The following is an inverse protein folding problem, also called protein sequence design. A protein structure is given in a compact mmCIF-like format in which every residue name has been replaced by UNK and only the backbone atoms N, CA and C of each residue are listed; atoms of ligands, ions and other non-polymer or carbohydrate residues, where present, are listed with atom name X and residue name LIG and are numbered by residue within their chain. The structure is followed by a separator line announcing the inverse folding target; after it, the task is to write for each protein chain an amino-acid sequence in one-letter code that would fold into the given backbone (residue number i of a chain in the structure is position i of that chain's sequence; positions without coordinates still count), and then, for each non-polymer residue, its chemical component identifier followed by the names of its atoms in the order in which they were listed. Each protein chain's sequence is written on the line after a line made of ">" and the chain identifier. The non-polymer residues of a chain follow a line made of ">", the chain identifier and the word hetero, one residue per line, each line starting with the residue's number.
data_IF_296634342028
#
_entry.id   IF_296634342028
#
_cell.length_a   1.000
_cell.length_b   1.000
_cell.length_c   1.000
_cell.angle_alpha   90.00
_cell.angle_beta   90.00
_cell.angle_gamma   90.00
#
_symmetry.space_group_name_H-M   'P 1'
#
loop_
_entity.id
_entity.type
_entity.pdbx_description
1 polymer ?
#
# COMPACT_ATOMS: atom_id res chain seq x y z
N UNK A 1 0.66 -14.14 -5.46
CA UNK A 1 0.77 -12.72 -7.07
C UNK A 1 1.82 -12.26 -6.65
N UNK A 2 2.54 -12.19 -5.34
CA UNK A 2 3.71 -11.78 -5.05
C UNK A 2 4.88 -12.34 -4.29
N UNK A 3 5.29 -13.57 -4.82
CA UNK A 3 5.90 -14.51 -4.75
C UNK A 3 6.93 -15.24 -5.44
N UNK A 4 8.24 -13.81 -5.80
CA UNK A 4 8.58 -13.89 -7.17
C UNK A 4 9.66 -14.55 -7.57
N UNK A 5 11.07 -15.54 -6.31
CA UNK A 5 11.49 -16.50 -6.39
C UNK A 5 10.89 -18.03 -6.91
N UNK A 6 9.81 -17.94 -6.22
CA UNK A 6 8.68 -19.30 -6.14
C UNK A 6 7.97 -19.00 -7.65
N UNK A 7 7.79 -17.79 -8.52
CA UNK A 7 7.89 -17.52 -9.31
C UNK A 7 8.78 -17.80 -10.53
N UNK A 8 9.85 -17.42 -10.58
CA UNK A 8 10.86 -18.12 -11.58
C UNK A 8 11.95 -16.57 -11.31
N UNK A 9 11.95 -16.05 -10.71
CA UNK A 9 12.84 -14.81 -10.37
C UNK A 9 14.37 -15.19 -9.96
N UNK A 10 15.17 -15.70 -10.80
CA UNK A 10 16.22 -16.01 -10.61
C UNK A 10 17.37 -15.25 -9.69
N UNK A 11 17.64 -14.01 -9.50
CA UNK A 11 17.99 -13.25 -8.82
C UNK A 11 17.30 -13.08 -7.33
N UNK A 12 18.16 -12.86 -5.97
CA UNK A 12 17.47 -12.93 -4.95
C UNK A 12 18.15 -11.42 -4.11
N UNK A 13 19.30 -10.45 -4.95
CA UNK A 13 19.97 -9.84 -4.14
C UNK A 13 18.89 -8.38 -3.62
N UNK A 14 17.78 -8.11 -4.24
CA UNK A 14 16.54 -7.24 -3.98
C UNK A 14 16.05 -7.38 -2.39
N UNK A 15 16.32 -8.83 -1.75
CA UNK A 15 15.95 -9.22 -0.47
C UNK A 15 17.10 -8.22 0.59
N UNK A 16 18.13 -8.47 0.07
CA UNK A 16 19.30 -8.19 1.09
C UNK A 16 19.19 -6.92 1.79
N UNK A 17 18.35 -5.97 0.58
CA UNK A 17 18.61 -4.14 1.31
C UNK A 17 17.71 -3.76 2.24
N UNK A 18 18.45 -2.95 3.33
CA UNK A 18 17.74 -2.67 4.40
C UNK A 18 18.24 -1.13 4.54
N UNK A 19 17.04 -0.44 5.09
CA UNK A 19 16.56 0.92 4.92
C UNK A 19 17.81 1.71 6.39
N UNK A 20 18.69 2.63 5.72
CA UNK A 20 19.14 2.89 7.22
C UNK A 20 19.19 4.32 7.06
N UNK A 21 18.32 4.96 8.44
CA UNK A 21 17.47 6.42 8.08
C UNK A 21 18.85 7.41 8.93
N UNK A 22 19.59 8.28 8.41
CA UNK A 22 20.60 9.21 8.48
C UNK A 22 21.10 9.30 10.19
N UNK A 23 20.44 9.47 10.85
CA UNK A 23 21.01 10.11 12.33
C UNK A 23 20.45 9.24 13.58
N UNK A 24 19.52 7.79 12.77
CA UNK A 24 19.16 6.40 14.17
C UNK A 24 19.01 5.22 13.05
N UNK A 25 19.71 4.31 13.93
CA UNK A 25 19.82 2.64 13.26
C UNK A 25 17.80 2.68 13.71
N UNK A 26 16.94 1.57 13.04
CA UNK A 26 15.24 1.27 12.73
C UNK A 26 16.07 -0.25 14.23
N UNK A 27 15.20 -0.22 15.02
CA UNK A 27 15.16 -1.25 15.89
C UNK A 27 14.98 -2.59 14.86
N UNK A 28 15.63 -3.52 15.22
CA UNK A 28 15.67 -4.52 14.94
C UNK A 28 13.95 -4.98 15.25
N UNK A 29 13.34 -5.40 13.71
CA UNK A 29 12.19 -6.32 13.65
C UNK A 29 12.07 -7.44 14.99
N UNK A 30 11.00 -7.54 16.16
CA UNK A 30 11.04 -8.61 16.38
C UNK A 30 9.19 -8.91 16.49
N UNK A 31 9.22 -9.80 16.02
CA UNK A 31 7.45 -10.61 16.04
C UNK A 31 6.74 -10.51 17.37
N UNK A 32 7.66 -11.12 18.11
CA UNK A 32 6.94 -11.49 19.66
C UNK A 32 6.07 -9.61 20.10
N UNK A 33 7.09 -8.92 19.92
CA UNK A 33 7.19 -7.43 20.29
C UNK A 33 5.86 -6.68 19.63
N UNK A 34 5.97 -7.03 18.29
CA UNK A 34 4.45 -6.69 17.95
C UNK A 34 3.44 -7.87 18.11
N UNK A 35 3.35 -8.70 18.20
CA UNK A 35 2.20 -9.52 18.45
C UNK A 35 1.91 -9.53 20.10
N UNK A 36 2.23 -9.13 20.88
CA UNK A 36 1.99 -8.76 22.27
C UNK A 36 1.55 -7.27 22.36
N UNK A 37 2.00 -6.29 21.54
CA UNK A 37 1.40 -4.94 21.48
C UNK A 37 0.04 -5.02 20.94
N UNK A 38 -0.25 -6.03 20.22
CA UNK A 38 -1.13 -6.49 19.31
C UNK A 38 -2.32 -7.34 20.18
N UNK A 39 -1.86 -7.79 21.34
CA UNK A 39 -2.80 -8.68 22.16
C UNK A 39 -3.94 -8.36 22.43
N UNK A 40 -5.11 -8.93 21.86
CA UNK A 40 -6.62 -8.34 22.08
C UNK A 40 -6.84 -7.34 21.10
N UNK A 41 -6.18 -6.71 19.82
CA UNK A 41 -6.45 -5.93 19.23
C UNK A 41 -6.44 -6.12 17.80
N UNK A 42 -7.12 -5.27 17.12
CA UNK A 42 -7.32 -5.15 15.58
C UNK A 42 -6.05 -4.13 14.85
N UNK A 43 -5.79 -4.77 13.94
CA UNK A 43 -4.63 -4.01 12.96
C UNK A 43 -5.44 -4.12 11.52
N UNK A 44 -5.94 -2.71 11.11
CA UNK A 44 -6.10 -3.27 9.76
C UNK A 44 -5.38 -1.97 8.60
N UNK A 45 -5.24 -2.52 7.33
CA UNK A 45 -4.87 -1.72 6.47
C UNK A 45 -5.73 -1.39 5.37
N UNK A 46 -5.76 -0.18 5.41
CA UNK A 46 -6.96 0.28 4.38
C UNK A 46 -7.11 1.22 2.74
N UNK A 47 -7.23 0.41 2.00
CA UNK A 47 -6.47 0.77 0.65
C UNK A 47 -6.75 0.70 -0.73
N UNK A 48 -5.38 0.43 -1.12
CA UNK A 48 -5.55 -0.08 -2.70
C UNK A 48 -4.85 -1.52 -2.63
N UNK A 49 -3.98 -1.74 -3.45
CA UNK A 49 -3.35 -3.51 -3.70
C UNK A 49 -2.28 -2.98 -2.78
N UNK A 50 -1.60 -2.28 -3.18
CA UNK A 50 -0.09 -1.72 -2.35
C UNK A 50 -0.60 -1.95 -0.98
N UNK A 51 -1.48 -1.75 -0.03
CA UNK A 51 -1.86 -1.89 0.84
C UNK A 51 -1.91 -3.08 1.47
N UNK A 52 -2.74 -4.09 0.53
CA UNK A 52 -2.75 -5.51 0.87
C UNK A 52 -1.32 -6.49 0.65
N UNK A 53 -0.46 -5.62 -0.36
CA UNK A 53 0.64 -6.12 -0.62
C UNK A 53 2.02 -5.88 0.69
N UNK A 54 1.51 -4.42 1.34
CA UNK A 54 2.37 -4.78 2.93
C UNK A 54 1.44 -5.37 4.00
N UNK A 55 0.24 -5.84 3.77
CA UNK A 55 -0.62 -6.51 5.07
C UNK A 55 -0.07 -7.97 4.46
N UNK A 56 0.50 -8.08 3.50
CA UNK A 56 1.04 -9.56 3.06
C UNK A 56 2.18 -9.50 3.59
N UNK A 57 2.94 -8.95 3.45
CA UNK A 57 4.74 -8.32 4.22
C UNK A 57 4.25 -8.61 5.54
N UNK A 58 3.72 -7.97 6.25
CA UNK A 58 3.34 -8.08 8.02
C UNK A 58 2.88 -9.05 8.22
N UNK A 59 1.89 -10.00 7.73
CA UNK A 59 1.84 -11.52 8.30
C UNK A 59 2.77 -12.50 8.18
N UNK A 60 3.45 -12.42 6.72
CA UNK A 60 4.91 -13.29 6.98
C UNK A 60 6.27 -13.06 7.54
N UNK A 61 6.30 -11.32 8.04
CA UNK A 61 7.21 -11.42 9.04
C UNK A 61 6.80 -11.47 11.06
N UNK A 62 5.17 -11.93 10.84
CA UNK A 62 4.53 -12.72 12.37
C UNK A 62 4.44 -13.97 12.14
N UNK A 63 3.73 -14.84 10.98
CA UNK A 63 3.49 -15.96 11.51
C UNK A 63 4.20 -17.11 10.94
N UNK A 64 5.57 -16.63 11.06
CA UNK A 64 6.89 -18.19 11.57
C UNK A 64 6.94 -18.25 12.79
N UNK A 65 6.63 -17.41 13.54
CA UNK A 65 6.56 -17.52 15.26
C UNK A 65 5.36 -18.47 15.71
N UNK A 66 4.11 -18.31 15.10
CA UNK A 66 2.77 -19.10 15.34
C UNK A 66 2.43 -19.88 14.75
N UNK A 67 2.09 -21.51 15.61
CA UNK A 67 2.30 -22.80 15.61
C UNK A 67 0.66 -22.55 14.18
N UNK A 68 0.77 -23.58 13.10
CA UNK A 68 -0.16 -23.90 12.11
C UNK A 68 -1.57 -23.78 12.34
N UNK A 69 -2.24 -24.49 13.38
CA UNK A 69 -2.98 -24.76 14.38
C UNK A 69 -4.20 -23.75 14.68
N UNK A 70 -2.77 -22.55 15.23
CA UNK A 70 -2.94 -21.12 15.66
C UNK A 70 -3.64 -19.83 15.11
N UNK A 71 -3.06 -20.24 13.59
CA UNK A 71 -2.74 -19.03 12.16
C UNK A 71 -4.74 -19.62 11.58
N UNK A 72 -4.86 -18.90 11.19
CA UNK A 72 -6.14 -18.99 9.63
C UNK A 72 -6.05 -17.37 9.11
N UNK A 73 -6.63 -17.40 7.98
CA UNK A 73 -7.03 -16.47 6.96
C UNK A 73 -7.97 -16.73 6.62
N UNK A 74 -9.08 -15.64 6.79
CA UNK A 74 -10.24 -15.71 5.98
C UNK A 74 -10.21 -14.93 4.57
N UNK A 75 -11.25 -14.93 4.16
CA UNK A 75 -11.64 -13.83 2.59
C UNK A 75 -12.96 -13.47 2.74
N UNK A 76 -13.48 -12.15 3.51
CA UNK A 76 -14.58 -11.82 3.07
C UNK A 76 -14.64 -10.82 1.43
N UNK A 77 -15.87 -10.37 0.64
CA UNK A 77 -15.85 -9.47 -0.18
C UNK A 77 -15.12 -8.21 0.06
N UNK A 78 -15.11 -7.39 0.99
CA UNK A 78 -14.00 -6.36 0.88
C UNK A 78 -12.92 -6.73 2.25
N UNK A 79 -12.80 -7.88 2.59
CA UNK A 79 -11.78 -7.74 3.85
C UNK A 79 -11.46 -9.03 4.28
N UNK A 80 -10.00 -9.19 4.48
CA UNK A 80 -8.94 -10.16 4.32
C UNK A 80 -8.68 -9.95 5.65
N UNK A 81 -8.75 -11.17 6.70
CA UNK A 81 -7.99 -11.11 8.12
C UNK A 81 -7.61 -12.44 8.27
N UNK A 82 -6.27 -11.61 8.84
CA UNK A 82 -4.98 -13.44 9.46
C UNK A 82 -5.20 -12.79 10.48
N UNK A 83 -6.10 -14.22 11.21
CA UNK A 83 -5.93 -14.29 12.83
C UNK A 83 -5.00 -15.12 13.45
N UNK A 84 -4.60 -14.23 14.75
CA UNK A 84 -3.48 -15.21 15.45
C UNK A 84 -4.01 -15.57 16.60
N UNK A 85 -4.64 -16.83 17.03
CA UNK A 85 -5.20 -17.08 18.10
C UNK A 85 -4.69 -17.22 19.46
N UNK A 86 -3.33 -17.40 19.45
CA UNK A 86 -3.00 -17.26 21.14
C UNK A 86 -2.84 -16.06 21.56
N UNK A 87 -2.79 -14.93 20.70
CA UNK A 87 -2.90 -13.06 21.14
C UNK A 87 -4.30 -13.01 20.78
N UNK A 88 -5.00 -13.23 20.59
CA UNK A 88 -6.61 -12.62 20.14
C UNK A 88 -6.96 -11.62 19.12
N UNK A 89 -5.54 -11.70 18.48
CA UNK A 89 -5.60 -10.50 17.48
C UNK A 89 -5.47 -10.62 16.06
N UNK A 90 -5.80 -9.49 15.16
CA UNK A 90 -6.03 -9.66 13.57
C UNK A 90 -4.95 -8.57 13.06
N UNK A 91 -4.60 -9.09 11.63
CA UNK A 91 -3.99 -8.23 10.98
C UNK A 91 -4.83 -8.85 9.60
N UNK A 92 -5.59 -7.19 8.95
CA UNK A 92 -6.91 -7.02 8.34
C UNK A 92 -6.28 -6.36 7.15
N UNK A 93 -7.04 -6.54 6.17
CA UNK A 93 -6.92 -5.56 5.05
C UNK A 93 -8.16 -5.26 4.49
N UNK A 94 -8.76 -4.32 4.11
CA UNK A 94 -9.75 -3.12 3.89
C UNK A 94 -9.75 -2.91 2.33
N UNK A 95 -10.39 -3.36 1.33
CA UNK A 95 -10.28 -2.87 0.13
C UNK A 95 -11.19 -1.81 -0.03
N UNK A 96 -10.43 -0.95 0.05
CA UNK A 96 -11.24 1.00 -0.40
C UNK A 96 -9.64 1.70 -1.66
N UNK A 97 -9.57 1.52 -2.73
CA UNK A 97 -8.83 2.03 -3.38
C UNK A 97 -8.85 3.78 -3.35
N UNK A 98 -9.86 4.39 -3.41
CA UNK A 98 -10.03 5.72 -3.21
C UNK A 98 -10.29 6.27 -1.89
N UNK A 99 -10.96 5.78 -1.17
CA UNK A 99 -11.42 5.20 0.33
C UNK A 99 -12.77 5.83 0.27
N UNK A 100 -12.76 6.53 -0.47
CA UNK A 100 -14.71 7.13 -0.49
C UNK A 100 -14.74 6.04 -1.74
N UNK A 101 -16.10 6.17 -1.73
CA UNK A 101 -17.36 5.38 -2.20
C UNK A 101 -16.51 5.26 -3.88
N UNK A 102 -16.42 4.09 -4.53
CA UNK A 102 -16.21 4.38 -6.08
C UNK A 102 -17.06 3.45 -6.66
N UNK A 103 -16.92 2.86 -7.48
CA UNK A 103 -17.27 1.69 -8.99
C UNK A 103 -16.71 0.49 -9.00
N UNK A 104 -15.61 0.55 -8.35
CA UNK A 104 -14.43 -0.68 -7.95
C UNK A 104 -14.13 -1.25 -6.93
N UNK A 105 -14.78 -0.72 -5.75
CA UNK A 105 -15.13 -1.30 -4.78
C UNK A 105 -15.86 -2.82 -5.05
N UNK A 106 -16.43 -3.11 -5.15
CA UNK A 106 -17.12 -4.90 -5.79
C UNK A 106 -15.86 -5.40 -5.65
N UNK A 107 -16.13 -7.07 -5.53
CA UNK A 107 -14.74 -7.70 -5.72
C UNK A 107 -14.60 -7.61 -7.34
N UNK A 108 -15.85 -7.62 -8.57
CA UNK A 108 -15.62 -8.24 -9.57
C UNK A 108 -14.65 -7.15 -10.75
N UNK A 109 -14.72 -5.69 -10.01
CA UNK A 109 -14.21 -4.80 -10.87
C UNK A 109 -13.07 -4.47 -10.76
N UNK A 110 -12.32 -5.36 -9.52
CA UNK A 110 -10.91 -4.77 -8.98
C UNK A 110 -10.03 -4.98 -10.01
N UNK A 111 -10.17 -5.60 -11.30
CA UNK A 111 -9.08 -5.64 -11.93
C UNK A 111 -8.64 -4.52 -12.88
N UNK A 112 -9.73 -3.35 -12.69
CA UNK A 112 -8.94 -2.33 -13.30
C UNK A 112 -9.46 -2.06 -15.09
N UNK A 113 -10.45 -2.82 -15.33
CA UNK A 113 -11.08 -2.86 -16.57
C UNK A 113 -12.18 -1.82 -16.97
N UNK A 114 -12.52 -1.71 -16.23
CA UNK A 114 -13.51 -0.08 -15.93
C UNK A 114 -12.89 1.14 -15.48
N UNK A 115 -13.55 1.78 -16.65
CA UNK A 115 -13.15 3.58 -16.09
C UNK A 115 -13.89 3.57 -14.23
N UNK A 116 -12.90 4.35 -13.13
CA UNK A 116 -12.67 4.42 -12.12
C UNK A 116 -13.85 5.50 -12.31
N UNK A 117 -14.81 5.75 -11.30
CA UNK A 117 -16.16 6.58 -10.80
C UNK A 117 -15.99 6.54 -9.35
N UNK A 118 -15.64 7.97 -8.71
CA UNK A 118 -15.59 8.25 -7.44
C UNK A 118 -16.75 9.09 -7.08
N UNK A 119 -17.32 8.98 -5.93
CA UNK A 119 -18.22 9.77 -5.14
C UNK A 119 -17.51 10.24 -3.95
N UNK A 120 -16.93 11.42 -4.27
CA UNK A 120 -15.78 12.12 -3.57
C UNK A 120 -15.67 12.79 -2.36
N UNK A 121 -17.46 12.33 -1.42
CA UNK A 121 -18.26 12.81 -0.31
C UNK A 121 -18.44 11.45 0.01
N UNK A 122 -18.38 10.73 -0.49
CA UNK A 122 -19.07 9.31 0.15
C UNK A 122 -17.76 8.53 1.16
N UNK A 123 -18.04 8.42 2.15
CA UNK A 123 -17.32 7.37 2.94
C UNK A 123 -17.80 6.76 4.05
N UNK A 124 -19.16 7.03 4.12
CA UNK A 124 -19.79 6.04 5.74
C UNK A 124 -19.70 5.12 5.94
N UNK A 125 -19.72 4.37 4.25
CA UNK A 125 -20.14 3.08 3.93
C UNK A 125 -19.18 2.12 4.40
N UNK A 126 -17.79 2.66 3.86
CA UNK A 126 -16.53 2.15 4.01
C UNK A 126 -17.02 1.94 5.71
N UNK A 127 -16.64 3.37 6.33
CA UNK A 127 -16.37 3.95 7.63
C UNK A 127 -16.42 3.30 8.64
N UNK A 128 -17.59 2.68 8.23
CA UNK A 128 -18.38 1.68 9.14
C UNK A 128 -17.67 0.06 9.48
N UNK A 129 -16.96 -0.12 8.99
CA UNK A 129 -16.40 -1.31 9.05
C UNK A 129 -14.12 -0.78 9.39
N UNK A 130 -14.56 0.54 9.68
CA UNK A 130 -12.64 0.86 10.24
C UNK A 130 -13.32 0.98 11.79
N UNK A 131 -14.30 1.47 12.61
CA UNK A 131 -14.52 1.84 13.62
C UNK A 131 -13.84 0.87 14.67
N UNK A 132 -13.63 1.30 15.41
CA UNK A 132 -13.39 0.35 16.98
C UNK A 132 -11.81 -0.68 16.41
N UNK A 133 -11.45 -0.42 15.11
CA UNK A 133 -9.72 -0.95 15.00
C UNK A 133 -8.53 -0.14 15.62
N UNK A 134 -8.13 -0.91 16.42
CA UNK A 134 -7.15 -0.45 17.50
C UNK A 134 -5.73 -0.02 16.72
N UNK A 135 -5.46 0.25 15.46
CA UNK A 135 -4.17 0.45 14.18
C UNK A 135 -5.16 0.11 13.02
N UNK A 136 -5.09 1.87 12.58
CA UNK A 136 -5.68 1.86 11.15
C UNK A 136 -4.33 2.70 10.10
N UNK A 137 -4.04 1.23 9.24
CA UNK A 137 -3.04 2.01 8.47
C UNK A 137 -3.69 2.47 7.01
N UNK A 138 -3.87 4.08 6.56
CA UNK A 138 -4.42 3.92 5.51
C UNK A 138 -3.63 4.43 4.06
N UNK A 139 -4.18 4.04 2.92
CA UNK A 139 -3.28 4.51 1.98
C UNK A 139 -4.11 4.91 0.62
N UNK A 140 -3.83 5.53 -0.36
CA UNK A 140 -4.54 5.51 -1.39
C UNK A 140 -3.70 6.50 -2.16
N UNK A 141 -3.44 5.65 -3.99
CA UNK A 141 -2.48 6.46 -4.51
C UNK A 141 -2.32 6.01 -6.04
N UNK A 142 -2.28 4.57 -6.38
CA UNK A 142 -2.37 3.74 -7.62
C UNK A 142 -3.33 3.92 -8.69
N UNK A 143 -4.69 4.05 -8.19
CA UNK A 143 -5.77 3.96 -8.96
C UNK A 143 -5.96 5.73 -9.09
N UNK A 144 -5.28 6.79 -8.44
CA UNK A 144 -5.26 7.57 -9.12
C UNK A 144 -4.09 8.01 -10.17
N UNK A 145 -4.54 7.76 -10.91
CA UNK A 145 -3.16 7.16 -12.26
C UNK A 145 -3.45 8.50 -13.85
N UNK A 146 -4.93 8.97 -13.92
CA UNK A 146 -5.42 9.86 -14.81
C UNK A 146 -5.31 10.86 -14.09
N UNK A 147 -4.89 12.29 -15.52
CA UNK A 147 -4.73 13.43 -15.37
C UNK A 147 -6.26 13.98 -14.74
N UNK A 148 -7.37 13.22 -15.16
CA UNK A 148 -8.46 13.89 -14.62
C UNK A 148 -9.50 12.39 -13.95
N UNK A 149 -10.51 12.53 -13.55
CA UNK A 149 -11.15 11.65 -12.56
C UNK A 149 -12.52 11.34 -13.02
N UNK A 150 -13.31 10.83 -13.22
CA UNK A 150 -15.10 10.87 -13.06
C UNK A 150 -15.14 11.07 -11.79
N UNK A 151 -16.01 12.12 -11.37
CA UNK A 151 -16.09 12.40 -10.10
C UNK A 151 -18.04 12.26 -10.08
N UNK A 152 -18.93 11.97 -9.38
CA UNK A 152 -20.14 12.15 -9.20
C UNK A 152 -20.60 12.72 -7.64
N UNK A 153 -21.14 13.82 -8.10
CA UNK A 153 -21.65 15.10 -7.07
C UNK A 153 -22.71 15.44 -6.50
N UNK A 154 -23.38 14.26 -6.14
CA UNK A 154 -24.76 13.72 -6.01
C UNK A 154 -25.76 13.58 -7.02
N UNK A 155 -25.23 13.77 -8.46
CA UNK A 155 -25.92 13.75 -9.46
C UNK A 155 -25.78 12.47 -9.91
N UNK A 156 -26.88 11.94 -10.94
CA UNK A 156 -26.58 10.87 -11.69
C UNK A 156 -25.65 10.42 -13.04
N UNK A 157 -25.14 11.79 -13.04
CA UNK A 157 -23.85 11.60 -14.43
C UNK A 157 -22.76 12.05 -13.82
N UNK A 158 -21.34 11.67 -14.13
CA UNK A 158 -20.01 11.75 -13.47
C UNK A 158 -19.60 12.78 -14.58
N UNK A 159 -18.75 13.85 -13.85
CA UNK A 159 -18.14 14.82 -14.29
C UNK A 159 -16.50 14.61 -14.27
N UNK A 160 -15.92 15.06 -15.23
CA UNK A 160 -14.75 14.52 -15.59
C UNK A 160 -14.10 15.95 -14.64
N UNK A 161 -13.06 15.96 -13.19
CA UNK A 161 -12.37 16.47 -12.47
C UNK A 161 -10.70 16.34 -12.25
N UNK A 162 -9.91 16.97 -12.36
CA UNK A 162 -8.54 17.64 -11.90
C UNK A 162 -8.12 16.29 -10.97
N UNK A 163 -6.92 15.72 -11.64
CA UNK A 163 -7.10 14.75 -10.37
C UNK A 163 -6.37 15.14 -9.22
N UNK A 164 -5.78 15.98 -9.03
CA UNK A 164 -5.54 16.77 -7.52
C UNK A 164 -6.54 17.35 -6.89
N UNK A 165 -7.18 18.25 -7.23
CA UNK A 165 -8.87 18.59 -6.93
C UNK A 165 -9.38 16.97 -6.60
N UNK A 166 -9.66 16.02 -7.28
CA UNK A 166 -10.74 15.26 -7.09
C UNK A 166 -9.73 14.23 -5.70
N UNK A 167 -8.71 14.44 -5.70
CA UNK A 167 -7.45 13.74 -4.56
C UNK A 167 -8.04 14.62 -3.40
N UNK A 168 -7.95 15.97 -3.49
CA UNK A 168 -7.86 16.80 -1.88
C UNK A 168 -9.40 16.45 -1.36
N UNK A 169 -10.49 16.48 -2.28
CA UNK A 169 -11.71 16.36 -2.03
C UNK A 169 -12.03 14.95 -1.58
N UNK A 170 -11.43 14.22 -2.25
CA UNK A 170 -11.41 13.05 -1.30
C UNK A 170 -10.85 12.27 0.19
N UNK A 171 -9.18 13.16 0.47
CA UNK A 171 -8.56 13.55 1.36
C UNK A 171 -9.60 14.05 2.45
N UNK A 172 -9.68 15.35 2.26
CA UNK A 172 -10.83 15.82 3.21
C UNK A 172 -11.96 15.23 3.64
N UNK A 173 -13.05 14.38 3.19
CA UNK A 173 -13.87 13.51 3.35
C UNK A 173 -13.08 12.52 4.37
N UNK A 174 -11.88 11.86 3.89
CA UNK A 174 -11.43 11.04 4.53
C UNK A 174 -11.31 12.01 6.23
N UNK A 175 -10.55 12.78 5.85
CA UNK A 175 -10.01 13.00 7.78
C UNK A 175 -11.21 13.81 8.62
N UNK A 176 -12.57 13.94 7.66
CA UNK A 176 -13.64 14.54 8.44
C UNK A 176 -14.19 12.92 9.36
N UNK A 177 -14.52 12.22 8.34
CA UNK A 177 -14.60 10.47 9.03
C UNK A 177 -14.04 10.59 9.76
N UNK A 178 -12.41 10.78 10.26
CA UNK A 178 -11.64 10.09 11.31
C UNK A 178 -11.62 10.77 12.28
N UNK A 179 -11.80 12.23 12.25
CA UNK A 179 -11.93 13.28 13.39
C UNK A 179 -13.31 13.09 14.09
N UNK A 180 -14.43 12.47 13.13
CA UNK A 180 -15.91 12.38 13.30
C UNK A 180 -15.92 11.26 14.16
N UNK A 181 -15.25 9.69 13.89
CA UNK A 181 -15.56 8.83 14.08
C UNK A 181 -14.37 7.78 14.92
N UNK A 182 -12.87 8.39 15.20
CA UNK A 182 -11.92 7.78 15.86
C UNK A 182 -11.53 8.61 17.24
N UNK A 183 -11.92 7.36 18.23
CA UNK A 183 -11.34 8.05 19.32
C UNK A 183 -9.62 7.55 19.34
N UNK A 184 -9.01 8.72 19.64
CA UNK A 184 -7.89 8.67 19.37
C UNK A 184 -6.78 8.32 20.61
N UNK A 185 -7.72 8.20 21.63
CA UNK A 185 -7.26 7.12 23.24
C UNK A 185 -7.34 5.39 23.31
N UNK A 186 -7.70 5.15 22.32
CA UNK A 186 -8.03 4.03 21.27
C UNK A 186 -7.28 3.86 20.38
N UNK A 187 -7.47 4.33 19.13
CA UNK A 187 -6.69 3.93 18.15
C UNK A 187 -6.18 5.09 17.42
N UNK A 188 -4.59 4.31 17.07
CA UNK A 188 -3.86 4.78 16.44
C UNK A 188 -3.49 4.83 15.11
N UNK A 189 -3.83 6.69 14.27
CA UNK A 189 -3.62 6.32 12.70
C UNK A 189 -2.89 6.92 12.03
N UNK A 190 -2.76 6.02 11.43
CA UNK A 190 -1.28 5.97 10.20
C UNK A 190 -1.77 6.37 8.91
N UNK A 191 -0.80 6.90 8.48
CA UNK A 191 -1.40 7.32 6.15
C UNK A 191 0.12 6.69 5.87
N UNK A 192 -0.01 5.89 4.88
CA UNK A 192 1.39 6.03 3.82
C UNK A 192 1.14 6.77 3.19
N UNK A 193 2.31 7.10 3.01
CA UNK A 193 2.50 7.95 1.14
C UNK A 193 2.70 7.26 0.54
N UNK A 194 2.87 7.75 -1.08
CA UNK A 194 2.71 7.41 -2.20
C UNK A 194 3.80 6.13 -2.26
N UNK A 195 3.08 4.85 -3.00
CA UNK A 195 4.27 3.66 -3.34
C UNK A 195 5.05 4.15 -4.76
N UNK A 196 5.61 4.21 -5.53
CA UNK A 196 5.90 5.13 -6.82
C UNK A 196 6.26 3.95 -7.46
N UNK A 197 6.14 4.03 -9.15
CA UNK A 197 5.69 3.07 -10.31
C UNK A 197 7.54 3.26 -10.87
N UNK A 198 7.82 2.17 -11.66
CA UNK A 198 8.94 2.18 -12.28
C UNK A 198 8.61 2.20 -14.02
N UNK A 199 7.90 2.55 -14.59
CA UNK A 199 7.45 2.12 -15.42
C UNK A 199 7.79 2.78 -16.50
N UNK A 200 8.43 4.17 -16.75
CA UNK A 200 9.01 4.83 -18.02
C UNK A 200 9.82 4.92 -18.16
N UNK A 201 10.55 4.35 -19.67
CA UNK A 201 11.60 4.70 -20.19
C UNK A 201 12.76 5.81 -19.82
N UNK A 202 11.75 6.96 -19.37
CA UNK A 202 12.78 8.23 -18.80
C UNK A 202 13.41 8.43 -17.52
N UNK A 203 12.97 7.36 -16.86
CA UNK A 203 13.45 7.23 -15.58
C UNK A 203 14.34 6.69 -15.04
N UNK A 204 15.82 6.04 -16.32
CA UNK A 204 16.66 5.24 -16.52
C UNK A 204 17.63 5.76 -17.01
N UNK A 205 17.88 7.51 -17.66
CA UNK A 205 18.47 7.53 -18.31
C UNK A 205 18.98 7.04 -19.68
N UNK A 206 18.37 6.04 -19.95
CA UNK A 206 19.11 4.62 -21.00
C UNK A 206 17.70 4.38 -21.74
N UNK A 207 17.45 4.44 -23.04
CA UNK A 207 16.55 4.42 -23.85
C UNK A 207 15.78 2.80 -24.12
N UNK A 208 17.11 2.08 -24.00
CA UNK A 208 17.04 0.55 -23.58
C UNK A 208 16.51 -0.18 -22.67
N UNK A 209 15.85 0.84 -21.45
CA UNK A 209 15.18 -0.09 -20.67
C UNK A 209 14.01 0.05 -20.76
N UNK A 210 13.21 -1.53 -20.44
CA UNK A 210 11.60 -1.29 -20.26
C UNK A 210 11.18 -1.70 -18.88
N UNK A 211 10.67 -0.60 -18.45
CA UNK A 211 10.29 -0.70 -17.54
C UNK A 211 11.10 -0.69 -16.00
N UNK A 212 10.42 -1.55 -15.42
CA UNK A 212 11.70 -1.98 -14.32
C UNK A 212 11.86 -3.60 -14.60
N UNK A 213 11.60 -3.94 -15.88
CA UNK A 213 12.06 -5.18 -16.44
C UNK A 213 13.76 -5.38 -16.12
N UNK A 214 14.42 -6.72 -15.87
CA UNK A 214 15.39 -6.64 -15.75
C UNK A 214 16.62 -5.69 -14.76
N UNK A 215 15.97 -5.13 -13.77
CA UNK A 215 16.10 -4.82 -12.90
C UNK A 215 16.44 -5.25 -11.52
N UNK A 216 18.10 -5.44 -11.08
CA UNK A 216 18.16 -6.33 -10.11
C UNK A 216 19.13 -5.62 -9.18
N UNK A 217 19.19 -3.93 -8.64
CA UNK A 217 19.74 -3.16 -7.57
C UNK A 217 19.45 -1.85 -8.09
N UNK A 218 18.88 -1.64 -6.61
CA UNK A 218 18.31 -0.09 -6.35
C UNK A 218 19.14 1.33 -7.32
N UNK A 219 18.59 1.91 -7.46
CA UNK A 219 19.53 3.65 -7.64
C UNK A 219 20.91 3.84 -6.94
N UNK A 220 21.78 3.96 -7.63
CA UNK A 220 22.65 4.65 -6.29
C UNK A 220 22.38 5.53 -5.95
N UNK A 221 23.67 6.00 -4.79
CA UNK A 221 23.05 6.82 -3.75
C UNK A 221 23.27 8.68 -4.80
N UNK A 222 22.25 8.52 -5.65
CA UNK A 222 22.13 9.85 -6.37
C UNK A 222 21.16 10.81 -5.95
N UNK A 223 21.31 12.04 -6.09
CA UNK A 223 20.70 13.13 -5.46
C UNK A 223 19.44 13.55 -5.74
N UNK A 224 19.54 13.34 -7.13
CA UNK A 224 17.72 13.28 -7.96
C UNK A 224 17.18 12.07 -8.91
N UNK A 225 15.93 11.49 -8.18
CA UNK A 225 15.06 10.23 -8.88
C UNK A 225 14.00 11.40 -8.95
N UNK A 226 13.56 10.81 -10.27
CA UNK A 226 12.24 11.31 -10.40
C UNK A 226 11.69 10.26 -11.31
N UNK A 227 10.61 9.36 -10.70
CA UNK A 227 10.37 8.32 -11.70
C UNK A 227 8.63 8.46 -12.02
N UNK A 228 8.18 9.43 -11.77
CA UNK A 228 7.20 10.30 -12.54
C UNK A 228 6.15 9.97 -10.98
N UNK A 229 6.27 9.90 -9.37
CA UNK A 229 5.69 9.93 -8.43
C UNK A 229 4.89 11.36 -8.50
N UNK A 230 3.63 11.88 -8.64
CA UNK A 230 2.85 12.97 -8.14
C UNK A 230 3.07 13.65 -7.19
N UNK A 231 4.19 14.64 -6.98
CA UNK A 231 4.54 15.24 -5.81
C UNK A 231 3.25 15.84 -5.21
N UNK A 232 2.71 16.68 -6.17
CA UNK A 232 2.01 17.44 -5.99
C UNK A 232 0.41 16.77 -4.61
N UNK A 233 0.36 15.34 -5.22
CA UNK A 233 -0.88 14.40 -4.14
C UNK A 233 -0.08 14.72 -2.62
N UNK A 234 1.25 14.22 -2.74
CA UNK A 234 2.16 14.03 -1.58
C UNK A 234 2.37 15.11 -0.84
N UNK A 235 1.88 16.68 -1.54
CA UNK A 235 2.16 17.70 -0.68
C UNK A 235 0.43 18.17 -0.07
N UNK A 236 -0.32 17.32 -0.86
CA UNK A 236 -1.59 17.82 -0.18
C UNK A 236 -2.51 16.80 0.56
N UNK A 237 -1.66 15.45 0.93
CA UNK A 237 -1.97 14.61 1.72
C UNK A 237 -1.28 15.23 3.00
N UNK A 238 0.11 15.98 2.83
CA UNK A 238 0.74 16.50 3.71
C UNK A 238 -0.18 17.52 4.75
N UNK A 239 -0.53 18.35 3.67
CA UNK A 239 -1.36 19.67 3.79
C UNK A 239 -2.48 18.83 4.75
N UNK A 240 -3.49 18.37 4.44
CA UNK A 240 -4.71 17.57 4.95
C UNK A 240 -4.27 16.97 6.24
N UNK A 241 -3.11 16.09 6.12
CA UNK A 241 -2.80 15.06 7.29
C UNK A 241 -2.38 16.53 8.53
N UNK A 242 -1.99 17.93 8.43
CA UNK A 242 -1.01 18.90 9.34
C UNK A 242 -2.26 19.48 9.46
N UNK A 243 -3.52 19.62 9.08
CA UNK A 243 -4.79 20.25 9.36
C UNK A 243 -5.88 19.55 10.33
N UNK A 244 -5.40 18.64 10.32
CA UNK A 244 -6.38 17.69 11.06
C UNK A 244 -6.15 17.67 12.60
N UNK A 245 -6.93 17.80 13.87
CA UNK A 245 -7.18 17.67 15.03
C UNK A 245 -6.65 17.01 15.47
N UNK A 246 -6.90 15.73 14.97
CA UNK A 246 -6.50 14.00 15.40
C UNK A 246 -4.94 13.93 15.09
N UNK A 247 -4.16 13.46 15.93
CA UNK A 247 -2.51 13.34 15.54
C UNK A 247 -2.53 12.26 15.01
N UNK A 248 -1.94 11.93 13.65
CA UNK A 248 -1.68 10.47 13.20
C UNK A 248 -0.77 10.35 13.04
N UNK A 249 -0.04 9.35 12.22
CA UNK A 249 1.58 8.94 12.46
C UNK A 249 1.79 8.95 10.44
N UNK A 250 2.28 9.79 10.19
CA UNK A 250 2.66 9.87 8.50
C UNK A 250 3.78 9.15 8.17
N UNK A 251 3.74 8.17 7.22
CA UNK A 251 4.68 7.83 7.56
C UNK A 251 5.37 7.19 6.00
N UNK A 252 6.50 8.15 5.72
CA UNK A 252 6.89 8.99 4.49
C UNK A 252 7.70 7.70 3.58
N UNK A 253 7.13 6.72 2.85
CA UNK A 253 7.72 5.57 2.21
C UNK A 253 8.36 6.15 0.98
N UNK A 254 8.15 7.50 0.49
CA UNK A 254 7.96 7.38 -1.16
C UNK A 254 9.38 7.66 -1.37
N UNK A 255 10.27 8.25 -1.19
CA UNK A 255 11.66 8.64 -1.42
C UNK A 255 12.37 7.30 -1.17
N UNK A 256 11.78 6.43 -0.13
CA UNK A 256 12.67 5.62 0.18
C UNK A 256 12.62 4.43 -1.17
N UNK A 257 11.47 4.40 -1.24
CA UNK A 257 10.73 3.42 -1.99
C UNK A 257 11.08 3.91 -3.98
N UNK A 258 11.58 4.74 -4.10
CA UNK A 258 11.89 5.35 -5.25
C UNK A 258 13.67 4.63 -6.49
N UNK A 259 14.40 4.60 -4.86
CA UNK A 259 15.50 3.84 -4.77
C UNK A 259 15.35 2.45 -5.22
N UNK A 260 13.90 2.15 -4.92
CA UNK A 260 13.83 0.23 -5.06
C UNK A 260 13.24 -0.07 -6.67
N UNK A 261 13.82 0.49 -7.63
CA UNK A 261 13.93 -0.42 -8.87
C UNK A 261 14.04 -1.95 -9.40
N UNK A 262 14.36 -2.19 -8.11
CA UNK A 262 15.25 -3.78 -8.36
C UNK A 262 13.78 -4.99 -7.52
N UNK A 263 13.21 -3.49 -6.68
CA UNK A 263 11.78 -4.93 -5.84
C UNK A 263 10.92 -5.44 -6.36
N UNK A 264 10.28 -4.63 -7.86
CA UNK A 264 8.88 -4.88 -8.45
C UNK A 264 8.70 -6.40 -8.71
N UNK A 265 7.75 -6.95 -8.61
CA UNK A 265 7.36 -7.99 -9.34
C UNK A 265 7.50 -8.69 -10.98
N UNK A 266 7.70 -7.51 -11.77
CA UNK A 266 8.12 -7.73 -12.97
C UNK A 266 7.15 -8.80 -13.37
N UNK A 267 7.64 -9.61 -14.56
CA UNK A 267 6.85 -10.61 -15.66
C UNK A 267 7.10 -12.10 -14.32
N UNK A 268 7.88 -11.64 -13.02
CA UNK A 268 7.18 -12.92 -11.91
C UNK A 268 5.99 -12.58 -11.28
N UNK A 269 5.01 -11.72 -11.31
CA UNK A 269 4.18 -11.57 -11.04
C UNK A 269 2.55 -12.34 -10.91
N UNK A 270 1.88 -12.73 -10.37
CA UNK A 270 1.06 -14.22 -10.63
C UNK A 270 -0.58 -13.56 -10.27
N UNK A 271 -0.90 -12.21 -10.97
CA UNK A 271 -2.33 -11.99 -10.80
C UNK A 271 -3.52 -12.70 -11.06
N UNK A 272 -4.39 -12.84 -10.19
CA UNK A 272 -5.00 -13.96 -10.04
C UNK A 272 -4.63 -15.37 -9.97
N UNK A 273 -3.65 -15.24 -9.22
CA UNK A 273 -2.85 -16.49 -8.60
C UNK A 273 -2.51 -17.09 -9.67
N UNK A 274 -2.64 -16.95 -11.43
CA UNK A 274 -1.99 -17.71 -12.31
C UNK A 274 -0.42 -17.04 -12.85
N UNK A 275 0.74 -17.53 -13.11
CA UNK A 275 1.61 -17.53 -13.53
C UNK A 275 1.89 -16.49 -15.12
N UNK A 276 2.47 -15.84 -15.51
CA UNK A 276 2.53 -15.05 -17.04
C UNK A 276 2.76 -16.72 -17.95
N UNK A 277 2.41 -16.56 -18.91
CA UNK A 277 2.68 -17.35 -19.74
C UNK A 277 4.28 -17.45 -20.77
N UNK A 278 4.88 -18.21 -21.06
CA UNK A 278 6.56 -18.09 -22.00
C UNK A 278 6.82 -16.71 -22.75
N UNK A 279 5.31 -16.82 -23.48
CA UNK A 279 4.75 -15.97 -24.77
C UNK A 279 4.79 -14.27 -23.85
N UNK A 280 3.93 -14.25 -22.55
CA UNK A 280 3.57 -13.07 -22.06
C UNK A 280 4.70 -12.71 -21.49
N UNK A 281 5.68 -13.65 -20.73
CA UNK A 281 7.49 -13.25 -20.37
C UNK A 281 7.95 -12.51 -21.28
N UNK A 282 8.25 -12.87 -22.79
CA UNK A 282 8.89 -12.40 -23.91
C UNK A 282 8.51 -11.28 -24.02
N UNK A 283 7.21 -10.72 -23.44
CA UNK A 283 7.05 -9.17 -23.87
C UNK A 283 6.61 -8.64 -22.73
N UNK A 284 8.13 -8.41 -21.67
CA UNK A 284 7.96 -7.62 -20.58
C UNK A 284 7.18 -5.87 -20.83
N UNK A 285 7.20 -5.53 -22.20
CA UNK A 285 6.54 -3.80 -22.25
C UNK A 285 5.20 -3.94 -22.13
N UNK A 286 4.69 -4.80 -22.56
CA UNK A 286 3.06 -5.45 -21.82
C UNK A 286 2.71 -5.81 -20.57
N UNK A 287 3.76 -6.89 -20.05
CA UNK A 287 3.32 -7.80 -19.02
C UNK A 287 4.05 -7.64 -17.79
N UNK A 288 5.20 -6.59 -17.48
CA UNK A 288 5.82 -6.44 -16.84
C UNK A 288 5.17 -5.59 -16.10
N UNK A 289 4.84 -6.41 -14.60
CA UNK A 289 4.15 -5.49 -13.38
C UNK A 289 5.41 -4.75 -12.47
N UNK A 290 5.27 -3.03 -12.85
CA UNK A 290 5.94 -2.12 -11.91
C UNK A 290 5.69 -1.09 -11.16
N UNK A 291 4.08 -1.88 -10.57
CA UNK A 291 3.54 -1.63 -9.36
C UNK A 291 3.27 -1.98 -8.14
N UNK A 292 3.19 -3.35 -7.92
CA UNK A 292 3.15 -4.32 -7.17
C UNK A 292 5.18 -4.63 -6.74
N UNK A 293 5.08 -5.35 -5.51
CA UNK A 293 6.16 -5.21 -4.95
C UNK A 293 6.74 -6.81 -4.67
N UNK A 294 7.77 -8.04 -4.94
CA UNK A 294 7.86 -9.29 -4.18
C UNK A 294 8.12 -8.90 -3.02
N UNK A 295 8.01 -10.42 -2.48
CA UNK A 295 7.86 -10.85 -1.16
C UNK A 295 8.77 -11.56 -0.52
N UNK A 296 10.04 -11.84 0.01
CA UNK A 296 10.13 -10.63 0.91
C UNK A 296 10.74 -9.67 -0.07
N UNK A 297 11.09 -8.30 0.66
CA UNK A 297 11.12 -7.32 -0.01
C UNK A 297 10.84 -6.04 -0.01
N UNK A 298 10.69 -4.84 -0.57
CA UNK A 298 10.73 -3.33 0.02
C UNK A 298 9.52 -3.24 1.11
N UNK A 299 8.30 -3.99 0.86
CA UNK A 299 7.02 -3.58 1.74
C UNK A 299 7.72 -4.17 3.25
N UNK A 300 8.63 -4.42 3.39
CA UNK A 300 9.33 -5.39 4.61
C UNK A 300 9.72 -4.24 5.30
N UNK A 301 10.36 -3.37 4.82
CA UNK A 301 10.87 -2.17 5.63
C UNK A 301 9.53 -0.89 5.35
N UNK A 302 9.08 -0.97 4.75
CA UNK A 302 7.77 -0.20 5.34
C UNK A 302 7.24 -0.96 6.62
N UNK A 303 7.10 -2.36 6.65
CA UNK A 303 6.62 -2.46 7.91
C UNK A 303 7.18 -2.52 9.16
N UNK A 304 8.86 -2.60 9.21
CA UNK A 304 9.91 -2.27 9.96
C UNK A 304 9.26 -0.94 10.63
N UNK A 305 9.41 0.06 9.53
CA UNK A 305 9.03 1.54 10.16
C UNK A 305 7.55 1.68 10.75
N UNK A 306 6.74 1.02 10.41
CA UNK A 306 5.34 0.36 11.25
C UNK A 306 5.22 -0.10 12.52
N UNK A 307 6.06 -1.13 12.62
CA UNK A 307 6.77 -1.73 13.85
C UNK A 307 7.64 -1.02 14.86
N UNK A 308 8.34 0.02 14.71
CA UNK A 308 8.63 1.36 15.13
C UNK A 308 7.68 2.20 15.66
N UNK A 309 7.04 2.42 14.83
CA UNK A 309 6.32 3.14 15.11
C UNK A 309 5.25 3.02 16.37
N UNK A 310 4.65 1.67 16.18
CA UNK A 310 3.72 1.20 17.05
C UNK A 310 4.48 0.84 18.50
N UNK A 311 5.69 0.53 18.33
CA UNK A 311 6.37 -0.21 19.65
C UNK A 311 6.42 1.48 20.53
N UNK A 312 7.28 2.95 19.54
CA UNK A 312 8.07 3.46 20.04
C UNK A 312 6.84 4.53 20.33
N UNK A 313 5.77 4.80 19.69
CA UNK A 313 5.10 6.16 19.43
C UNK A 313 3.42 5.88 19.91
N UNK A 314 3.16 4.59 20.45
CA UNK A 314 1.99 3.95 20.33
C UNK A 314 2.04 3.38 21.87
#
# INVERSE_FOLDING_TARGET
>A
MVTCLKNGRPESLYQKWRWQPRDCSLPKFEANLLLEKLRGKRLMFVGDSINLNQMLSMVCMVQSIIPPEKKSFSYASYTTVFKMKDYNATLEFYWAPFLVESNVDPPTMRYGTVVPVVKLESISKHGDNWKNVDYLIFNTYIWWRYPTMKALNGATDSVDVDQNVAYERALKSWAKWVEENVDSNRTSVFFSSMSPTHMKRSDWNNTNRIKCWNETSPFPNISRIDVGTNRQLFTTTVNVIQSMKIPLHFFNITRLSEYRKDAHTSIYAAPGGKLLTQEQKSDPARYADCLDWCLPGLPDTWNELLFALIIYRT
#
